data_IF_816313841856
#
_entry.id   IF_816313841856
#
_cell.length_a   1.000
_cell.length_b   1.000
_cell.length_c   1.000
_cell.angle_alpha   90.00
_cell.angle_beta   90.00
_cell.angle_gamma   90.00
#
_symmetry.space_group_name_H-M   'P 1'
#
loop_
_entity.id
_entity.type
_entity.pdbx_description
1 polymer ?
#
# COMPACT_ATOMS: atom_id res chain seq x y z
N UNK A 1 16.13 -9.08 4.72
CA UNK A 1 16.33 -7.56 4.70
C UNK A 1 14.74 -6.97 3.76
N UNK A 2 14.11 -6.11 4.14
CA UNK A 2 12.67 -5.85 3.43
C UNK A 2 12.97 -3.77 3.43
N UNK A 3 13.28 -3.54 2.33
CA UNK A 3 13.37 -2.21 2.54
C UNK A 3 11.50 -1.35 1.88
N UNK A 4 11.44 -0.44 2.63
CA UNK A 4 10.16 0.06 2.72
C UNK A 4 9.73 0.95 1.29
N UNK A 5 8.85 0.72 1.10
CA UNK A 5 8.38 1.67 0.00
C UNK A 5 8.41 3.19 -0.17
N UNK A 6 8.66 3.67 -0.99
CA UNK A 6 9.00 5.01 -0.94
C UNK A 6 8.55 5.73 -2.10
N UNK A 7 7.91 6.90 -2.07
CA UNK A 7 7.27 7.46 -2.97
C UNK A 7 8.05 9.18 -3.10
N UNK A 8 8.86 9.42 -4.50
CA UNK A 8 9.27 10.73 -4.31
C UNK A 8 8.43 12.24 -4.70
N UNK A 9 8.33 12.94 -4.16
CA UNK A 9 7.21 14.05 -4.43
C UNK A 9 7.53 15.43 -4.53
N UNK A 10 7.28 16.47 -5.08
CA UNK A 10 7.93 18.42 -5.03
C UNK A 10 7.61 18.62 -3.46
N UNK A 11 8.42 19.37 -3.61
CA UNK A 11 8.18 19.67 -2.30
C UNK A 11 6.91 20.64 -1.97
N UNK A 12 6.35 20.88 -2.62
CA UNK A 12 5.03 21.83 -1.96
C UNK A 12 3.97 21.09 -1.78
N UNK A 13 3.00 21.06 -0.58
CA UNK A 13 1.89 20.14 -0.63
C UNK A 13 2.05 18.96 0.06
N UNK A 14 3.42 18.28 0.67
CA UNK A 14 2.96 17.09 0.92
C UNK A 14 3.79 16.98 2.43
N UNK A 15 3.26 16.64 3.25
CA UNK A 15 3.44 16.31 4.88
C UNK A 15 2.99 15.05 5.01
N UNK A 16 4.19 14.51 6.34
CA UNK A 16 3.77 13.21 6.66
C UNK A 16 2.45 13.40 7.55
N UNK A 17 1.58 12.06 7.21
CA UNK A 17 0.13 11.57 7.94
C UNK A 17 -0.34 11.94 6.85
N UNK A 18 -0.39 12.75 5.26
CA UNK A 18 -1.30 12.68 4.67
C UNK A 18 -1.80 12.14 3.83
N UNK A 19 -3.03 11.65 3.42
CA UNK A 19 -3.43 10.59 2.63
C UNK A 19 -3.38 11.09 0.91
N UNK A 20 -2.47 10.15 0.07
CA UNK A 20 -2.64 10.76 -1.39
C UNK A 20 -3.28 9.37 -2.38
N UNK A 21 -3.65 9.88 -3.56
CA UNK A 21 -4.25 8.99 -4.37
C UNK A 21 -2.94 8.73 -5.58
N UNK A 22 -2.48 7.86 -5.12
CA UNK A 22 -1.13 7.44 -6.21
C UNK A 22 -1.69 6.62 -7.67
N UNK A 23 -1.71 7.24 -8.53
CA UNK A 23 -2.28 6.53 -10.15
C UNK A 23 -1.13 6.19 -10.75
N UNK A 24 -0.81 4.60 -10.89
CA UNK A 24 -0.02 4.25 -11.77
C UNK A 24 -0.68 3.97 -13.09
N UNK A 25 -0.11 3.41 -14.36
CA UNK A 25 -0.32 3.16 -15.32
C UNK A 25 -1.17 1.80 -15.59
N UNK A 26 -1.48 0.96 -14.26
CA UNK A 26 -2.04 0.31 -14.25
C UNK A 26 -3.47 0.50 -13.35
N UNK A 27 -3.84 1.13 -11.80
CA UNK A 27 -4.21 1.16 -10.90
C UNK A 27 -3.92 2.39 -10.30
N UNK A 28 -4.86 2.50 -8.89
CA UNK A 28 -4.94 4.05 -8.35
C UNK A 28 -5.10 3.11 -7.29
N UNK A 29 -4.17 3.47 -6.32
CA UNK A 29 -4.16 3.20 -5.15
C UNK A 29 -4.22 4.86 -3.68
N UNK A 30 -4.82 4.61 -2.74
CA UNK A 30 -5.03 5.00 -1.43
C UNK A 30 -3.76 4.79 -0.43
N UNK A 31 -2.99 6.16 -0.57
CA UNK A 31 -1.60 5.77 0.03
C UNK A 31 -1.59 7.06 1.16
N UNK A 32 -1.14 6.65 2.39
CA UNK A 32 -0.54 7.44 4.14
C UNK A 32 0.77 7.69 3.58
N UNK A 33 1.21 8.39 3.64
CA UNK A 33 2.68 9.10 3.53
C UNK A 33 3.01 9.00 4.84
N UNK A 34 4.34 8.36 5.44
CA UNK A 34 4.39 7.76 6.99
C UNK A 34 5.95 8.88 7.32
N UNK A 35 6.79 8.26 7.02
CA UNK A 35 7.84 8.97 7.54
C UNK A 35 8.89 9.66 6.31
N UNK A 36 8.91 10.70 6.12
CA UNK A 36 9.98 11.75 5.36
C UNK A 36 11.43 10.76 5.09
N UNK A 37 11.76 10.19 4.35
CA UNK A 37 12.95 9.93 4.33
C UNK A 37 14.13 11.16 4.01
N UNK A 38 13.69 11.75 2.55
CA UNK A 38 14.96 12.55 2.14
C UNK A 38 14.32 13.73 1.61
N UNK A 39 15.02 15.33 1.98
CA UNK A 39 14.48 16.00 1.89
C UNK A 39 15.50 17.27 1.26
N UNK A 40 15.39 17.53 -0.37
CA UNK A 40 16.23 18.49 -0.77
C UNK A 40 15.44 20.04 -1.31
N UNK A 41 16.26 20.48 -2.20
CA UNK A 41 16.36 21.94 -3.03
C UNK A 41 14.49 21.69 -3.41
N UNK A 42 14.29 20.57 -4.61
CA UNK A 42 13.48 20.24 -5.51
C UNK A 42 12.43 19.20 -4.94
N UNK A 43 12.87 18.19 -4.20
CA UNK A 43 11.45 16.90 -4.17
C UNK A 43 12.17 16.77 -2.36
N UNK A 44 10.66 15.91 -1.88
CA UNK A 44 10.90 15.32 -0.81
C UNK A 44 10.85 13.62 -1.03
N UNK A 45 11.15 12.74 -0.49
CA UNK A 45 10.45 11.64 -0.45
C UNK A 45 9.92 10.73 0.87
N UNK A 46 9.46 10.27 0.39
CA UNK A 46 8.36 9.56 1.90
C UNK A 46 8.37 8.22 1.64
N UNK A 47 7.99 7.89 2.78
CA UNK A 47 7.83 6.09 3.45
C UNK A 47 6.54 6.22 3.00
N UNK A 48 5.66 5.20 2.71
CA UNK A 48 3.83 5.62 2.09
C UNK A 48 3.29 3.88 2.86
N UNK A 49 2.22 3.77 3.32
CA UNK A 49 1.83 2.73 3.25
C UNK A 49 0.70 2.72 2.63
N UNK A 50 -0.08 1.44 2.11
CA UNK A 50 -1.31 1.50 1.46
C UNK A 50 -2.47 1.61 2.32
N UNK A 51 -3.57 2.25 1.89
CA UNK A 51 -4.78 1.71 2.89
C UNK A 51 -5.62 0.97 1.90
N UNK A 52 -5.99 0.15 2.74
CA UNK A 52 -6.89 -1.23 1.96
C UNK A 52 -7.96 -0.45 2.56
N UNK A 53 -9.24 -0.69 1.45
CA UNK A 53 -10.62 -0.70 1.55
C UNK A 53 -11.24 -1.83 2.31
N UNK A 54 -12.35 -1.54 3.01
CA UNK A 54 -12.88 -2.70 3.46
C UNK A 54 -12.77 -3.91 2.57
N UNK A 55 -12.86 -3.49 0.89
CA UNK A 55 -13.68 -4.48 0.16
C UNK A 55 -12.47 -5.19 -0.48
N UNK A 56 -11.18 -4.24 -0.16
CA UNK A 56 -9.67 -4.94 -1.24
C UNK A 56 -9.55 -6.45 0.26
N UNK A 57 -9.88 -5.71 1.43
CA UNK A 57 -9.77 -6.89 2.75
C UNK A 57 -10.05 -8.18 2.49
N UNK A 58 -11.97 -7.83 2.30
CA UNK A 58 -12.58 -9.35 2.48
C UNK A 58 -11.72 -9.68 0.66
N UNK A 59 -11.94 -8.83 -0.19
CA UNK A 59 -11.77 -9.93 -1.34
C UNK A 59 -10.05 -11.21 -1.70
N UNK A 60 -9.26 -10.33 -0.93
CA UNK A 60 -7.94 -10.86 -0.74
C UNK A 60 -8.31 -11.97 0.26
N UNK A 61 -9.28 -11.99 1.49
CA UNK A 61 -9.47 -13.10 2.31
C UNK A 61 -10.43 -14.05 1.62
N UNK A 62 -10.89 -13.94 0.64
CA UNK A 62 -11.94 -14.89 -0.11
C UNK A 62 -11.00 -15.93 -1.17
N UNK A 63 -10.02 -14.78 -1.83
CA UNK A 63 -9.05 -16.03 -2.90
C UNK A 63 -8.09 -16.88 -1.73
N UNK A 64 -8.08 -16.23 -0.86
CA UNK A 64 -7.00 -17.21 0.21
C UNK A 64 -8.05 -18.08 0.47
N UNK A 65 -9.02 -18.37 0.96
CA UNK A 65 -10.23 -19.48 1.48
C UNK A 65 -10.58 -20.03 -0.19
N UNK A 66 -10.24 -19.85 -1.15
CA UNK A 66 -10.35 -20.22 -2.29
C UNK A 66 -9.24 -20.75 -2.65
N UNK A 67 -8.03 -20.67 -2.45
CA UNK A 67 -6.40 -20.88 -2.78
C UNK A 67 -6.29 -22.40 -1.65
N UNK A 68 -6.95 -22.27 -0.86
CA UNK A 68 -7.01 -23.11 0.54
C UNK A 68 -7.56 -24.52 0.69
N UNK A 69 -8.75 -24.94 0.11
CA UNK A 69 -10.05 -25.67 0.37
C UNK A 69 -9.72 -27.02 -0.47
N UNK A 70 -8.68 -27.89 -0.32
CA UNK A 70 -8.02 -29.15 -0.83
C UNK A 70 -7.67 -30.37 -0.08
N UNK A 71 -7.62 -30.22 1.27
CA UNK A 71 -6.76 -31.12 2.22
C UNK A 71 -7.63 -31.51 3.74
N UNK A 72 -8.35 -31.14 4.05
CA UNK A 72 -8.94 -31.71 5.52
C UNK A 72 -10.02 -32.23 6.17
N UNK A 73 -11.08 -32.55 5.12
CA UNK A 73 -12.49 -33.09 5.44
C UNK A 73 -12.71 -34.49 4.52
N UNK A 74 -12.00 -35.57 4.25
CA UNK A 74 -11.99 -36.88 3.91
C UNK A 74 -11.01 -37.30 4.76
N UNK A 75 -11.57 -37.83 6.16
CA UNK A 75 -11.44 -39.05 6.98
C UNK A 75 -12.80 -39.13 8.00
N UNK A 76 -13.35 -40.04 7.39
CA UNK A 76 -14.38 -40.72 7.82
C UNK A 76 -13.81 -42.49 8.35
#
# INVERSE_FOLDING_TARGET
>A
IGQAATLVTPRAGFREGQKVTLVTAARTHKVQLTRRVSYTGSYNQFEFKQIRELGDVLAEREKNIADGDDSNWTTL
#
